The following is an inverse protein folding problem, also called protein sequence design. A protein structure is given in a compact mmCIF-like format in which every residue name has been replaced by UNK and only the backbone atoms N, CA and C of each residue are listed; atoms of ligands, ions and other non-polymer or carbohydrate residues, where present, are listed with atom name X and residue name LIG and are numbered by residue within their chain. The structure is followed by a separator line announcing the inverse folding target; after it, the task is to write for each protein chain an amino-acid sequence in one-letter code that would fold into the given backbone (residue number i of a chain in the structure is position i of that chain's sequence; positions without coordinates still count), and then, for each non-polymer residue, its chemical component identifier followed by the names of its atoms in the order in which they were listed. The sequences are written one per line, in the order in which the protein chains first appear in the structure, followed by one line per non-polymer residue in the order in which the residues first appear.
data_IF_355814500925
#
_entry.id   IF_355814500925
#
_cell.length_a   1.000
_cell.length_b   1.000
_cell.length_c   1.000
_cell.angle_alpha   90.00
_cell.angle_beta   90.00
_cell.angle_gamma   90.00
#
_symmetry.space_group_name_H-M   'P 1'
#
loop_
_entity.id
_entity.type
_entity.pdbx_description
1 polymer ?
#
# COMPACT_ATOMS: atom_id res chain seq x y z
N UNK A 1 -15.68 19.76 17.97
CA UNK A 1 -17.12 18.61 18.05
C UNK A 1 -16.41 17.24 18.61
N UNK A 2 -16.77 16.95 19.31
CA UNK A 2 -16.02 15.42 19.85
C UNK A 2 -16.78 14.51 19.63
N UNK A 3 -16.20 13.34 18.95
CA UNK A 3 -16.55 12.50 18.77
C UNK A 3 -16.53 11.18 19.75
N UNK A 4 -17.05 10.06 19.63
CA UNK A 4 -16.83 8.53 20.20
C UNK A 4 -16.55 7.66 19.58
N UNK A 5 -15.63 6.67 20.05
CA UNK A 5 -14.80 5.34 19.71
C UNK A 5 -16.18 4.63 17.71
N UNK A 6 -17.45 4.95 18.41
CA UNK A 6 -18.52 4.49 17.02
C UNK A 6 -18.18 5.24 16.36
N UNK A 7 -18.68 6.63 16.41
CA UNK A 7 -18.73 7.54 15.55
C UNK A 7 -17.12 7.59 14.44
N UNK A 8 -16.37 7.76 15.18
CA UNK A 8 -14.73 8.00 15.14
C UNK A 8 -14.92 6.91 13.56
N UNK A 9 -14.99 5.37 14.09
CA UNK A 9 -14.72 4.18 13.43
C UNK A 9 -15.43 4.87 12.29
N UNK A 10 -17.11 4.64 12.69
CA UNK A 10 -17.52 5.10 11.35
C UNK A 10 -17.54 5.87 10.19
N UNK A 11 -16.66 6.89 10.49
CA UNK A 11 -15.64 8.47 9.88
C UNK A 11 -14.84 7.63 9.05
N UNK A 12 -14.12 6.93 9.70
CA UNK A 12 -12.52 6.20 9.09
C UNK A 12 -13.28 4.71 7.89
N UNK A 13 -14.21 4.57 7.97
CA UNK A 13 -14.77 3.14 7.19
C UNK A 13 -14.15 2.15 8.37
N UNK A 14 -13.63 2.23 9.54
CA UNK A 14 -13.12 0.81 10.04
C UNK A 14 -13.97 0.67 11.26
N UNK A 15 -13.63 -0.97 11.51
CA UNK A 15 -14.63 -1.53 12.80
C UNK A 15 -14.08 -0.73 14.01
N UNK A 16 -15.29 -0.23 15.13
CA UNK A 16 -14.47 0.14 16.36
C UNK A 16 -14.30 -0.96 16.80
N UNK A 17 -13.64 -1.56 16.82
CA UNK A 17 -12.36 -2.98 17.42
C UNK A 17 -11.02 -2.35 17.20
N UNK A 18 -11.02 -1.65 15.59
CA UNK A 18 -9.79 -1.41 15.10
C UNK A 18 -8.96 0.11 16.04
N UNK A 19 -10.05 0.92 16.08
CA UNK A 19 -9.34 1.92 17.07
C UNK A 19 -9.67 1.74 18.35
N UNK A 20 -10.12 0.60 18.90
CA UNK A 20 -10.00 0.15 20.42
C UNK A 20 -8.73 -0.71 20.72
N UNK A 21 -8.28 -1.22 18.90
CA UNK A 21 -6.92 -2.08 19.15
C UNK A 21 -5.66 -0.82 19.04
N UNK A 22 -5.63 -0.06 18.42
CA UNK A 22 -4.98 1.10 18.55
C UNK A 22 -4.67 1.96 19.92
N UNK A 23 -6.18 1.77 20.74
CA UNK A 23 -5.92 2.59 21.90
C UNK A 23 -4.85 1.51 22.54
N UNK A 24 -5.38 -0.04 22.52
CA UNK A 24 -4.51 -0.98 23.13
C UNK A 24 -3.41 -0.97 23.36
N UNK A 25 -2.57 -0.65 21.78
CA UNK A 25 -1.19 -0.17 21.21
C UNK A 25 -0.75 0.86 21.73
N UNK A 26 -1.28 1.80 22.61
CA UNK A 26 -0.93 2.88 22.61
C UNK A 26 -0.60 3.97 21.65
N UNK A 27 -1.13 3.85 20.44
CA UNK A 27 -1.36 4.86 19.47
C UNK A 27 -2.07 6.24 19.78
N UNK A 28 -2.69 6.31 20.41
CA UNK A 28 -3.33 7.53 21.01
C UNK A 28 -3.17 8.32 22.04
N UNK A 29 -1.74 8.29 22.63
CA UNK A 29 -1.74 9.46 23.42
C UNK A 29 -2.43 11.12 23.65
N UNK A 30 -2.62 10.90 22.41
CA UNK A 30 -3.57 12.68 22.87
C UNK A 30 -4.99 12.33 22.39
N UNK A 31 -5.77 11.43 22.56
CA UNK A 31 -7.05 11.62 22.88
C UNK A 31 -7.22 11.26 24.08
N UNK A 32 -8.33 12.18 24.22
CA UNK A 32 -9.16 12.68 25.87
C UNK A 32 -9.64 11.82 26.50
N UNK A 33 -9.96 11.27 27.32
CA UNK A 33 -11.09 10.60 28.39
C UNK A 33 -12.65 11.80 28.83
N UNK A 34 -13.45 11.31 28.49
CA UNK A 34 -14.41 11.82 29.33
C UNK A 34 -14.65 11.90 30.56
N UNK A 35 -15.41 11.95 31.53
CA UNK A 35 -15.45 11.76 33.08
C UNK A 35 -15.81 10.37 33.20
N UNK A 36 -16.62 9.71 32.42
CA UNK A 36 -16.97 8.60 32.58
C UNK A 36 -15.65 7.55 32.08
N UNK A 37 -14.46 8.52 31.77
CA UNK A 37 -13.33 7.26 31.53
C UNK A 37 -13.34 6.74 29.71
N UNK A 38 -14.37 7.50 28.86
CA UNK A 38 -14.63 6.84 27.87
C UNK A 38 -13.66 7.80 26.72
N UNK A 39 -12.82 6.99 25.58
CA UNK A 39 -12.25 8.12 24.70
C UNK A 39 -12.87 9.15 24.30
N UNK A 40 -12.61 10.20 23.71
CA UNK A 40 -13.11 10.91 23.45
C UNK A 40 -12.72 12.00 22.08
N UNK A 41 -12.71 11.94 20.70
CA UNK A 41 -11.86 11.75 19.98
C UNK A 41 -12.46 13.74 19.40
N UNK A 42 -11.43 14.52 18.46
CA UNK A 42 -11.68 15.56 18.23
C UNK A 42 -11.62 15.46 16.53
N UNK A 43 -11.67 16.34 15.65
CA UNK A 43 -11.47 17.05 14.42
C UNK A 43 -9.96 16.31 13.93
N UNK A 44 -8.95 17.16 15.09
CA UNK A 44 -7.50 16.70 14.76
C UNK A 44 -7.25 15.37 14.90
N UNK A 45 -7.48 14.77 16.30
CA UNK A 45 -7.54 12.83 16.41
C UNK A 45 -7.78 12.04 14.91
N UNK A 46 -9.08 12.39 14.14
CA UNK A 46 -9.42 12.50 12.57
C UNK A 46 -8.06 12.42 12.26
N UNK A 47 -7.78 13.06 11.33
CA UNK A 47 -6.09 13.70 11.44
C UNK A 47 -4.85 12.60 11.33
N UNK A 48 -5.16 12.21 12.59
CA UNK A 48 -3.84 11.38 13.31
C UNK A 48 -3.78 10.13 13.27
N UNK A 49 -5.53 9.44 12.88
CA UNK A 49 -6.14 8.42 12.56
C UNK A 49 -5.54 8.31 11.27
N UNK A 50 -6.18 9.05 10.43
CA UNK A 50 -5.56 8.74 8.87
C UNK A 50 -4.30 8.37 8.61
N UNK A 51 -3.53 9.09 9.18
CA UNK A 51 -2.12 9.01 9.12
C UNK A 51 -1.40 7.41 10.09
N UNK A 52 -2.00 7.10 11.02
CA UNK A 52 -1.63 5.94 11.06
C UNK A 52 -2.18 5.01 10.26
N UNK A 53 -3.34 4.53 9.75
CA UNK A 53 -3.77 4.18 8.52
C UNK A 53 -2.89 4.00 7.55
N UNK A 54 -2.50 5.39 7.03
CA UNK A 54 -1.56 5.19 5.82
C UNK A 54 -0.18 4.39 5.85
N UNK A 55 0.50 4.70 7.34
CA UNK A 55 1.72 4.34 7.49
C UNK A 55 1.38 2.54 7.71
N UNK A 56 0.48 2.34 8.14
CA UNK A 56 -0.09 0.43 8.26
C UNK A 56 -0.09 0.39 6.91
N UNK A 57 -0.55 0.77 6.09
CA UNK A 57 -0.77 0.48 4.75
C UNK A 57 0.57 0.47 3.79
N UNK A 58 1.22 0.97 4.35
CA UNK A 58 2.62 1.10 3.72
C UNK A 58 3.35 0.13 4.09
N UNK A 59 2.94 -1.12 4.85
CA UNK A 59 3.24 -2.12 5.64
C UNK A 59 4.52 -1.47 6.50
N UNK A 60 4.57 -0.61 7.49
CA UNK A 60 4.77 -0.32 8.90
C UNK A 60 4.39 -1.27 9.68
N UNK A 61 5.41 -1.22 11.00
CA UNK A 61 4.50 -2.23 12.12
C UNK A 61 4.43 -1.11 13.06
N UNK A 62 3.41 -1.73 13.56
CA UNK A 62 2.41 -0.72 15.21
C UNK A 62 3.52 -0.29 15.73
N UNK A 63 4.95 -1.46 16.39
CA UNK A 63 5.88 -0.35 16.99
C UNK A 63 6.45 0.40 16.11
N UNK A 64 6.98 0.34 15.19
CA UNK A 64 7.65 1.86 14.52
C UNK A 64 6.52 2.51 14.08
N UNK A 65 4.73 2.30 13.74
CA UNK A 65 3.76 3.92 13.97
C UNK A 65 3.90 4.40 15.34
N UNK A 66 4.47 3.63 16.15
CA UNK A 66 3.95 4.29 18.18
C UNK A 66 5.03 5.48 18.17
N UNK A 67 6.37 4.40 17.58
CA UNK A 67 7.87 5.43 17.74
C UNK A 67 7.53 6.92 17.04
N UNK A 68 7.14 7.27 15.76
CA UNK A 68 6.35 8.19 14.96
C UNK A 68 5.39 8.51 15.79
N UNK A 69 4.93 7.99 16.52
CA UNK A 69 3.42 9.61 17.27
C UNK A 69 4.35 9.66 18.54
N UNK A 70 4.95 8.65 19.41
CA UNK A 70 6.27 9.23 20.04
C UNK A 70 6.91 10.70 19.78
N UNK A 71 7.34 10.58 18.27
CA UNK A 71 8.72 11.72 18.18
C UNK A 71 7.63 13.11 17.79
N UNK A 72 6.16 12.81 17.56
CA UNK A 72 5.66 13.59 17.33
C UNK A 72 4.80 14.34 18.80
N UNK A 73 4.52 13.78 19.31
CA UNK A 73 4.53 14.31 21.20
C UNK A 73 5.65 15.16 21.63
N UNK A 74 6.77 15.21 21.00
CA UNK A 74 8.15 15.60 21.71
C UNK A 74 8.26 17.28 20.80
N UNK A 75 7.18 17.15 19.50
CA UNK A 75 6.97 18.68 19.10
C UNK A 75 8.11 19.13 18.57
N UNK A 76 8.63 20.10 17.86
CA UNK A 76 9.28 20.54 17.07
C UNK A 76 10.68 20.10 17.02
N UNK A 77 11.24 19.85 17.94
CA UNK A 77 12.39 19.33 17.46
C UNK A 77 12.82 17.65 17.55
N UNK A 78 11.75 17.35 16.87
CA UNK A 78 11.64 15.77 16.16
C UNK A 78 11.25 16.20 14.55
N UNK A 79 10.93 17.21 14.16
CA UNK A 79 10.59 17.33 12.37
C UNK A 79 11.69 16.61 11.59
N UNK A 80 12.86 16.78 11.93
CA UNK A 80 13.92 15.85 10.87
C UNK A 80 14.02 14.81 11.18
N UNK A 81 13.39 14.28 12.25
CA UNK A 81 13.42 12.33 12.59
C UNK A 81 12.20 12.03 11.58
N UNK A 82 11.04 12.74 11.95
CA UNK A 82 9.50 12.55 11.76
C UNK A 82 9.64 12.27 10.11
N UNK A 83 10.44 13.80 9.28
CA UNK A 83 10.44 13.58 7.62
C UNK A 83 11.38 12.52 7.24
N UNK A 84 12.21 12.14 7.68
CA UNK A 84 13.33 10.78 7.62
C UNK A 84 12.11 9.53 7.68
N UNK A 85 11.86 9.66 8.39
CA UNK A 85 10.27 8.13 8.55
C UNK A 85 9.78 8.26 7.36
N UNK A 86 9.31 9.49 7.10
CA UNK A 86 7.88 9.57 5.51
C UNK A 86 8.70 8.91 4.71
N UNK A 87 9.78 10.29 4.15
CA UNK A 87 10.83 9.77 3.08
C UNK A 87 11.38 8.56 2.76
N UNK A 88 11.32 7.22 4.20
CA UNK A 88 12.01 5.83 3.53
C UNK A 88 10.63 5.31 3.28
N UNK A 89 9.63 5.86 4.18
CA UNK A 89 8.01 5.01 3.70
C UNK A 89 7.78 5.43 2.74
N UNK A 90 8.30 6.56 2.03
CA UNK A 90 7.69 6.65 0.06
C UNK A 90 8.42 6.35 -0.45
N UNK A 91 9.90 5.83 -0.55
CA UNK A 91 10.72 4.78 -1.16
C UNK A 91 10.41 3.69 -1.21
N UNK A 92 10.16 2.97 -0.01
CA UNK A 92 9.24 1.70 0.25
C UNK A 92 8.11 1.45 0.00
N UNK A 93 6.95 2.63 -0.72
CA UNK A 93 6.14 2.74 -1.86
C UNK A 93 6.30 2.29 -3.16
N UNK A 94 7.49 3.39 -3.49
CA UNK A 94 7.64 4.04 -4.48
C UNK A 94 7.86 2.47 -5.34
N UNK A 95 9.20 1.57 -4.99
CA UNK A 95 9.36 0.27 -5.07
C UNK A 95 8.41 -1.05 -5.00
N UNK A 96 7.24 -1.16 -4.21
CA UNK A 96 6.06 -1.36 -4.46
C UNK A 96 5.23 -1.31 -5.64
N UNK A 97 5.06 -0.14 -6.14
CA UNK A 97 4.69 0.68 -7.11
C UNK A 97 4.85 0.41 -8.36
N UNK A 98 6.25 0.33 -8.66
CA UNK A 98 6.89 -0.71 -9.40
C UNK A 98 6.83 -1.91 -9.67
N UNK A 99 7.14 -2.60 -8.64
CA UNK A 99 6.79 -4.27 -8.53
C UNK A 99 4.91 -4.24 -9.22
N UNK A 100 3.99 -3.53 -8.46
CA UNK A 100 3.20 -3.94 -9.03
C UNK A 100 2.97 -3.52 -10.68
N UNK A 101 3.30 -2.44 -11.06
CA UNK A 101 3.27 -2.25 -12.08
C UNK A 101 3.33 -3.07 -13.67
N UNK A 102 4.98 -3.95 -12.97
CA UNK A 102 5.27 -4.77 -13.71
C UNK A 102 4.54 -6.24 -13.62
N UNK A 103 3.63 -5.86 -12.57
CA UNK A 103 2.69 -7.54 -12.61
C UNK A 103 1.61 -6.87 -13.56
N UNK A 104 0.88 -5.79 -13.54
CA UNK A 104 -0.24 -5.45 -14.41
C UNK A 104 0.31 -5.70 -15.39
N UNK A 105 1.65 -5.20 -16.04
CA UNK A 105 2.27 -5.62 -17.59
C UNK A 105 2.04 -6.77 -17.85
N UNK A 106 2.52 -7.83 -16.92
CA UNK A 106 2.44 -9.32 -17.51
C UNK A 106 1.02 -9.70 -17.52
N UNK A 107 -0.05 -8.85 -16.43
CA UNK A 107 -1.55 -9.33 -17.05
C UNK A 107 -2.23 -8.49 -18.52
N UNK A 108 -1.54 -7.48 -18.64
CA UNK A 108 -1.99 -6.88 -19.94
C UNK A 108 -1.84 -7.48 -20.91
N UNK A 109 -0.32 -7.82 -21.07
CA UNK A 109 0.40 -9.05 -21.73
C UNK A 109 -0.49 -9.94 -22.59
N UNK A 110 -1.24 -10.92 -21.22
CA UNK A 110 -1.50 -12.00 -21.19
C UNK A 110 -3.05 -11.72 -21.53
N UNK A 111 -3.93 -10.44 -21.54
CA UNK A 111 -5.05 -10.24 -22.03
C UNK A 111 -4.59 -10.01 -23.47
N UNK A 112 -3.98 -9.44 -23.77
CA UNK A 112 -3.70 -9.17 -25.10
C UNK A 112 -3.58 -10.83 -26.10
N UNK A 113 -2.64 -11.57 -25.45
CA UNK A 113 -2.53 -12.95 -25.85
C UNK A 113 -3.64 -14.04 -26.05
N UNK A 114 -4.77 -13.71 -24.97
CA UNK A 114 -5.75 -14.66 -25.08
C UNK A 114 -6.99 -13.72 -25.42
N UNK A 115 -7.18 -12.70 -26.09
CA UNK A 115 -7.76 -11.95 -26.83
C UNK A 115 -7.42 -12.02 -28.02
N UNK A 116 -6.06 -12.21 -28.69
CA UNK A 116 -5.46 -12.27 -30.13
C UNK A 116 -6.06 -13.76 -30.16
N UNK A 117 -5.67 -14.66 -29.43
CA UNK A 117 -6.00 -16.40 -29.51
C UNK A 117 -7.33 -16.58 -29.56
N UNK A 118 -8.48 -15.90 -29.05
CA UNK A 118 -9.55 -15.94 -29.22
C UNK A 118 -10.56 -15.94 -30.51
N UNK A 119 -9.46 -14.58 -31.24
CA UNK A 119 -10.09 -14.18 -32.68
C UNK A 119 -9.35 -15.19 -33.63
N UNK A 120 -8.13 -15.75 -33.31
CA UNK A 120 -7.65 -16.92 -34.27
C UNK A 120 -8.56 -18.03 -34.12
N UNK A 121 -9.14 -18.72 -32.98
CA UNK A 121 -9.58 -19.68 -32.47
C UNK A 121 -8.27 -20.77 -32.05
N UNK A 122 -7.14 -20.20 -31.79
CA UNK A 122 -6.19 -21.15 -31.16
C UNK A 122 -5.22 -20.34 -30.42
N UNK A 123 -4.92 -20.93 -29.69
CA UNK A 123 -3.43 -20.69 -28.98
C UNK A 123 -1.89 -20.66 -29.49
N UNK A 124 -1.70 -21.42 -30.55
CA UNK A 124 -0.88 -22.15 -31.41
C UNK A 124 0.13 -20.73 -32.06
N UNK A 125 0.90 -20.58 -31.93
CA UNK A 125 1.78 -19.82 -32.40
C UNK A 125 1.66 -18.23 -32.57
N UNK A 126 0.72 -17.86 -31.67
CA UNK A 126 0.25 -16.49 -31.23
C UNK A 126 1.45 -15.89 -30.50
N UNK A 127 2.50 -16.82 -29.89
CA UNK A 127 3.72 -16.42 -28.61
C UNK A 127 4.78 -16.29 -29.93
N UNK A 128 4.70 -16.77 -30.91
CA UNK A 128 5.91 -16.76 -32.23
C UNK A 128 5.22 -15.58 -32.94
N UNK A 129 4.50 -14.61 -32.88
CA UNK A 129 3.28 -13.65 -33.77
C UNK A 129 5.20 -12.22 -33.68
N UNK A 130 5.33 -11.87 -35.08
CA UNK A 130 6.62 -11.31 -35.23
C UNK A 130 5.96 -9.47 -33.51
N UNK A 131 7.22 -8.87 -33.55
CA UNK A 131 7.26 -7.29 -32.44
C UNK A 131 6.19 -6.76 -33.07
N UNK A 132 5.79 -6.36 -34.20
CA UNK A 132 5.26 -5.63 -34.47
C UNK A 132 3.60 -5.66 -34.72
N UNK A 133 3.22 -6.96 -34.78
CA UNK A 133 1.67 -7.45 -34.34
C UNK A 133 1.22 -7.14 -32.87
N UNK A 134 2.06 -6.78 -31.48
CA UNK A 134 2.16 -6.42 -30.51
C UNK A 134 2.01 -4.89 -30.02
N UNK A 135 1.37 -4.32 -29.46
CA UNK A 135 1.13 -2.70 -28.79
C UNK A 135 2.61 -2.98 -28.28
N UNK A 136 3.26 -1.55 -28.81
CA UNK A 136 4.66 -1.39 -27.93
C UNK A 136 4.67 -1.39 -26.85
N UNK A 137 4.24 -0.94 -25.88
CA UNK A 137 3.92 -1.15 -24.41
C UNK A 137 4.09 -2.49 -23.85
N UNK A 138 3.92 -3.49 -24.68
CA UNK A 138 3.99 -4.61 -24.03
C UNK A 138 5.12 -5.28 -24.95
N UNK A 139 6.19 -4.82 -26.07
CA UNK A 139 7.13 -5.52 -25.87
C UNK A 139 8.30 -5.68 -25.50
N UNK A 140 8.40 -5.01 -24.08
CA UNK A 140 9.66 -5.30 -22.71
C UNK A 140 8.73 -6.34 -22.13
N UNK A 141 7.54 -6.60 -21.81
CA UNK A 141 7.40 -7.28 -21.01
C UNK A 141 7.22 -8.68 -21.53
N UNK A 142 7.08 -9.15 -22.98
CA UNK A 142 7.40 -10.06 -23.76
C UNK A 142 9.12 -10.57 -23.74
N UNK A 143 9.87 -9.42 -23.78
CA UNK A 143 11.26 -9.73 -24.06
C UNK A 143 11.96 -10.23 -22.19
N UNK A 144 11.46 -9.36 -21.54
CA UNK A 144 11.21 -10.18 -19.95
C UNK A 144 10.80 -11.41 -19.81
N UNK A 145 9.72 -11.91 -20.21
CA UNK A 145 9.28 -13.08 -19.77
C UNK A 145 9.86 -14.04 -20.49
N UNK A 146 10.12 -14.21 -22.29
CA UNK A 146 11.29 -14.85 -22.33
C UNK A 146 12.57 -15.13 -21.88
N UNK A 147 13.29 -13.77 -21.46
CA UNK A 147 14.54 -14.30 -20.89
C UNK A 147 14.58 -14.76 -19.47
N UNK A 148 13.34 -14.30 -19.00
CA UNK A 148 12.97 -15.35 -17.48
C UNK A 148 12.91 -17.08 -17.62
N UNK A 149 12.28 -17.49 -18.64
CA UNK A 149 12.04 -18.79 -19.07
C UNK A 149 13.21 -19.11 -19.60
N UNK A 150 13.98 -18.26 -20.20
CA UNK A 150 15.74 -19.25 -20.43
C UNK A 150 16.49 -19.48 -19.38
N UNK A 151 16.35 -18.20 -17.99
CA UNK A 151 17.24 -18.28 -16.97
C UNK A 151 16.57 -19.78 -16.32
N UNK A 152 15.21 -19.65 -16.55
CA UNK A 152 15.10 -20.91 -15.66
C UNK A 152 15.57 -22.30 -16.30
N UNK A 153 16.17 -22.18 -17.57
CA UNK A 153 16.42 -23.77 -18.01
C UNK A 153 17.73 -23.90 -18.00
N UNK A 154 18.11 -22.73 -17.58
CA UNK A 154 20.06 -22.70 -17.63
C UNK A 154 20.47 -23.35 -16.38
N UNK A 155 19.61 -23.01 -14.82
CA UNK A 155 19.82 -23.80 -13.44
C UNK A 155 19.02 -25.11 -13.34
N UNK A 156 19.78 -25.73 -14.16
CA UNK A 156 18.97 -26.93 -14.13
C UNK A 156 20.05 -28.44 -14.95
#
# INVERSE_FOLDING_TARGET
MAYTVGEMARRLGVPASTIRYYDKEGLLPFVGRSSGGIRVFTEKDFEWLRIIECLKKTGMSLKDIREYIELAMQGDETIARRLALFRKQRTVLETRMAELQQTMDTLDYKCWFYETAAAHGSTEGISDLPDEALPEALRPVRERLRAAAEAETEEV
#
